data_IF_981872545345
#
_entry.id   IF_981872545345
#
_cell.length_a   1.000
_cell.length_b   1.000
_cell.length_c   1.000
_cell.angle_alpha   90.00
_cell.angle_beta   90.00
_cell.angle_gamma   90.00
#
_symmetry.space_group_name_H-M   'P 1'
#
loop_
_entity.id
_entity.type
_entity.pdbx_description
1 polymer ?
#
# COMPACT_ATOMS: atom_id res chain seq x y z
N UNK A 1 -11.84 -13.20 -4.33
CA UNK A 1 -11.79 -11.89 -4.22
C UNK A 1 -10.65 -11.53 -3.29
N UNK A 2 -9.22 -11.49 -3.86
CA UNK A 2 -7.90 -11.64 -2.90
C UNK A 2 -8.07 -9.86 -2.46
N UNK A 3 -7.19 -10.17 -0.93
CA UNK A 3 -7.17 -8.67 -0.88
C UNK A 3 -6.28 -8.05 -1.40
N UNK A 4 -5.13 -8.45 -2.13
CA UNK A 4 -4.47 -7.45 -3.31
C UNK A 4 -5.63 -6.63 -4.12
N UNK A 5 -7.02 -6.98 -4.44
CA UNK A 5 -7.63 -6.36 -5.42
C UNK A 5 -8.37 -5.21 -3.90
N UNK A 6 -8.83 -5.31 -2.84
CA UNK A 6 -9.08 -4.43 -2.05
C UNK A 6 -8.28 -3.58 -1.43
N UNK A 7 -6.90 -4.25 -1.41
CA UNK A 7 -5.83 -2.71 -1.23
C UNK A 7 -5.53 -2.45 -2.71
N UNK A 8 -5.56 -2.95 -3.56
CA UNK A 8 -5.11 -2.10 -5.49
C UNK A 8 -4.90 -0.34 -5.34
N UNK A 9 -5.46 -0.21 -4.99
CA UNK A 9 -5.57 1.84 -4.68
C UNK A 9 -4.74 2.22 -3.90
N UNK A 10 -4.25 1.43 -2.57
CA UNK A 10 -3.48 1.82 -2.04
C UNK A 10 -1.73 1.52 -2.58
N UNK A 11 -1.85 0.11 -2.91
CA UNK A 11 -0.48 0.09 -3.41
C UNK A 11 -0.30 1.04 -4.97
N UNK A 12 -1.51 0.96 -5.74
CA UNK A 12 -0.89 1.86 -7.30
C UNK A 12 -0.44 3.27 -6.46
N UNK A 13 -1.30 3.88 -5.70
CA UNK A 13 -0.75 4.73 -5.02
C UNK A 13 0.64 5.13 -4.13
N UNK A 14 0.93 4.12 -3.48
CA UNK A 14 2.53 4.02 -3.34
C UNK A 14 3.04 3.28 -4.48
N UNK A 15 3.28 2.55 -5.83
CA UNK A 15 3.88 3.03 -6.88
C UNK A 15 4.08 4.50 -7.32
N UNK A 16 2.84 5.28 -7.62
CA UNK A 16 3.08 6.40 -8.22
C UNK A 16 3.38 7.32 -7.30
N UNK A 17 3.41 7.33 -5.46
CA UNK A 17 3.89 8.19 -4.97
C UNK A 17 5.38 8.11 -5.06
N UNK A 18 5.85 7.26 -5.73
CA UNK A 18 7.54 6.84 -5.46
C UNK A 18 8.51 6.39 -4.16
N UNK A 19 7.35 5.16 -3.95
CA UNK A 19 7.94 4.44 -2.64
C UNK A 19 9.11 3.46 -3.38
N UNK A 20 10.21 3.10 -2.63
CA UNK A 20 11.33 2.79 -3.26
C UNK A 20 11.04 1.22 -2.94
N UNK A 21 11.56 0.20 -3.41
CA UNK A 21 11.45 -1.30 -3.09
C UNK A 21 9.61 -1.36 -2.71
N UNK A 22 9.15 -1.32 -3.39
CA UNK A 22 7.57 -2.07 -3.43
C UNK A 22 7.26 -3.46 -2.78
N UNK A 23 6.91 -3.82 -2.25
CA UNK A 23 6.94 -5.70 -2.23
C UNK A 23 5.40 -5.67 -2.02
N UNK A 24 4.82 -6.44 -2.47
CA UNK A 24 3.26 -6.86 -2.83
C UNK A 24 3.02 -8.24 -2.17
N UNK A 25 3.01 -8.97 -0.91
CA UNK A 25 3.00 -10.63 -0.96
C UNK A 25 1.42 -10.32 -0.07
N UNK A 26 0.60 -11.57 -0.22
CA UNK A 26 -0.94 -12.01 -0.05
C UNK A 26 0.08 -13.65 0.57
N UNK A 27 -0.32 -13.95 1.97
CA UNK A 27 -0.25 -14.83 2.81
C UNK A 27 -1.24 -15.11 3.79
N UNK A 28 -1.54 -16.17 4.05
CA UNK A 28 -1.91 -16.43 5.10
C UNK A 28 -3.65 -15.23 5.52
N UNK A 29 -4.18 -15.13 4.18
CA UNK A 29 -5.62 -14.03 4.30
C UNK A 29 -5.06 -12.61 4.71
N UNK A 30 -3.37 -12.55 4.65
CA UNK A 30 -2.48 -10.92 5.24
C UNK A 30 -2.26 -10.78 3.90
N UNK A 31 -2.38 -8.91 3.63
CA UNK A 31 -1.54 -8.76 2.82
C UNK A 31 -0.32 -7.72 3.57
N UNK A 32 0.41 -8.41 2.59
CA UNK A 32 1.82 -7.22 3.45
C UNK A 32 2.34 -6.90 2.10
N UNK A 33 2.84 -5.29 2.34
CA UNK A 33 3.06 -3.79 1.50
C UNK A 33 3.96 -3.20 2.31
N UNK A 34 5.51 -4.31 1.71
CA UNK A 34 6.92 -3.70 2.81
C UNK A 34 7.14 -2.42 1.26
N UNK A 35 7.88 -1.51 1.53
CA UNK A 35 8.27 -0.23 1.02
C UNK A 35 8.99 0.78 1.74
N UNK A 36 9.72 1.99 1.14
CA UNK A 36 10.47 2.70 1.55
C UNK A 36 10.01 4.06 1.24
N UNK A 37 9.04 4.77 1.91
CA UNK A 37 8.23 5.87 1.51
C UNK A 37 9.50 6.93 1.37
N UNK A 38 9.53 8.09 0.26
CA UNK A 38 10.52 8.92 0.43
C UNK A 38 9.97 10.00 1.19
N UNK A 39 8.62 10.36 1.72
CA UNK A 39 8.59 11.40 2.37
C UNK A 39 7.24 10.76 3.54
N UNK A 40 7.51 12.11 4.61
CA UNK A 40 6.15 11.86 5.05
C UNK A 40 4.74 12.09 5.20
N UNK A 41 4.70 13.06 3.97
CA UNK A 41 3.52 13.34 3.16
C UNK A 41 3.24 11.90 2.55
N UNK A 42 3.68 11.14 1.95
CA UNK A 42 3.32 10.55 1.65
C UNK A 42 3.46 9.25 2.33
N UNK A 43 3.65 8.73 3.25
CA UNK A 43 3.35 7.98 4.19
C UNK A 43 1.60 8.45 5.19
N UNK A 44 1.35 9.68 5.14
CA UNK A 44 0.14 9.82 5.25
C UNK A 44 -0.50 10.14 4.54
N UNK A 45 -0.70 9.76 3.14
CA UNK A 45 -1.50 9.72 2.58
C UNK A 45 -1.48 8.08 2.42
N UNK A 46 -0.79 7.47 2.10
CA UNK A 46 -1.10 6.39 1.96
C UNK A 46 -1.89 5.33 3.51
N UNK A 47 -1.73 6.36 4.72
CA UNK A 47 -2.64 5.71 6.04
C UNK A 47 -3.56 6.00 5.64
N UNK A 48 -4.54 7.53 4.88
CA UNK A 48 -5.50 7.57 4.71
C UNK A 48 -6.46 7.17 3.59
N UNK A 49 -5.62 6.49 2.59
CA UNK A 49 -6.33 5.55 1.81
C UNK A 49 -5.79 3.99 2.45
N UNK A 50 -5.78 3.98 3.65
CA UNK A 50 -5.80 2.35 4.03
C UNK A 50 -6.94 2.52 5.03
N UNK A 51 -7.20 3.74 5.73
CA UNK A 51 -8.28 3.90 6.50
C UNK A 51 -9.51 4.23 5.91
N UNK A 52 -9.49 4.67 4.50
CA UNK A 52 -11.10 4.35 3.68
C UNK A 52 -11.54 2.83 3.26
N UNK A 53 -10.54 1.90 2.63
CA UNK A 53 -10.30 0.65 2.70
C UNK A 53 -10.80 -0.10 3.81
N UNK A 54 -10.14 0.39 5.04
CA UNK A 54 -10.94 -0.52 6.38
C UNK A 54 -12.12 0.42 6.92
#
# INVERSE_FOLDING_TARGET
>A
MALQEKYRELVTTAQSAGVSNLQVREQGNVLYIDGVAPSEEIKQRLWDIYGKID
#
